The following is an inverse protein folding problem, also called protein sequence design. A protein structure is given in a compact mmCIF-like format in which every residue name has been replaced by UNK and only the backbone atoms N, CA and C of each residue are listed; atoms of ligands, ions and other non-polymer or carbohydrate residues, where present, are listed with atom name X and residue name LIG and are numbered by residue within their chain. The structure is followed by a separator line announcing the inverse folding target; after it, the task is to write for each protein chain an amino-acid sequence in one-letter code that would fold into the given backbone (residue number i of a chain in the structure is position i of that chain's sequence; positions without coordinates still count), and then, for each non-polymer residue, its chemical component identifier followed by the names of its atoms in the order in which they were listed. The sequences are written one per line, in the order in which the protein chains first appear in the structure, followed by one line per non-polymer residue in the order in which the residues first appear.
data_IF_841254116458
#
_entry.id   IF_841254116458
#
_cell.length_a   1.000
_cell.length_b   1.000
_cell.length_c   1.000
_cell.angle_alpha   90.00
_cell.angle_beta   90.00
_cell.angle_gamma   90.00
#
_symmetry.space_group_name_H-M   'P 1'
#
loop_
_entity.id
_entity.type
_entity.pdbx_description
1 polymer ?
#
# COMPACT_ATOMS: atom_id res chain seq x y z
N UNK A 1 22.85 -16.68 -1.96
CA UNK A 1 21.94 -16.65 -3.47
C UNK A 1 21.56 -17.94 -4.02
N UNK A 2 20.19 -17.89 -3.82
CA UNK A 2 19.45 -19.07 -4.06
C UNK A 2 19.52 -19.22 -5.62
N UNK A 3 19.19 -19.82 -6.59
CA UNK A 3 19.33 -20.03 -7.93
C UNK A 3 17.87 -20.45 -7.97
N UNK A 4 17.38 -20.16 -9.07
CA UNK A 4 15.89 -20.47 -9.83
C UNK A 4 15.85 -21.98 -10.42
N UNK A 5 15.22 -22.98 -10.16
CA UNK A 5 15.83 -24.30 -10.43
C UNK A 5 14.96 -24.31 -12.66
N UNK A 6 15.63 -25.44 -13.15
CA UNK A 6 15.57 -24.76 -14.94
C UNK A 6 14.46 -24.80 -14.99
N UNK A 7 13.15 -25.13 -14.34
CA UNK A 7 11.87 -25.36 -14.50
C UNK A 7 11.30 -23.96 -14.20
N UNK A 8 11.69 -23.38 -13.43
CA UNK A 8 11.26 -22.23 -13.27
C UNK A 8 11.73 -21.07 -13.98
N UNK A 9 13.24 -21.59 -14.24
CA UNK A 9 13.89 -20.30 -15.41
C UNK A 9 12.66 -20.44 -16.81
N UNK A 10 12.81 -21.85 -17.32
CA UNK A 10 11.88 -21.76 -18.38
C UNK A 10 10.19 -21.42 -18.55
N UNK A 11 9.83 -21.50 -17.12
CA UNK A 11 8.37 -20.62 -17.37
C UNK A 11 8.30 -19.59 -17.19
N UNK A 12 9.72 -18.94 -16.50
CA UNK A 12 10.16 -16.99 -16.46
C UNK A 12 10.32 -16.81 -17.55
N UNK A 13 10.57 -17.65 -18.73
CA UNK A 13 11.49 -16.98 -19.93
C UNK A 13 9.39 -16.93 -21.33
N UNK A 14 8.55 -18.15 -20.91
CA UNK A 14 8.03 -18.20 -21.52
C UNK A 14 6.63 -17.30 -21.33
N UNK A 15 6.78 -16.46 -19.82
CA UNK A 15 5.86 -15.66 -19.48
C UNK A 15 6.69 -14.34 -19.67
N UNK A 16 6.75 -13.67 -20.88
CA UNK A 16 6.70 -12.23 -21.09
C UNK A 16 6.15 -11.38 -20.10
N UNK A 17 6.79 -10.91 -19.11
CA UNK A 17 6.31 -9.71 -18.34
C UNK A 17 5.10 -9.67 -17.20
N UNK A 18 5.36 -11.15 -17.02
CA UNK A 18 4.26 -11.62 -16.08
C UNK A 18 5.47 -12.03 -14.88
N UNK A 19 4.51 -12.20 -13.55
CA UNK A 19 5.18 -12.72 -12.25
C UNK A 19 5.50 -14.08 -12.07
N UNK A 20 6.26 -14.92 -12.32
CA UNK A 20 6.39 -16.47 -12.29
C UNK A 20 5.46 -16.71 -10.99
N UNK A 21 4.37 -17.65 -10.74
CA UNK A 21 3.83 -17.96 -9.88
C UNK A 21 4.48 -19.16 -9.33
N UNK A 22 4.18 -19.68 -7.92
CA UNK A 22 4.98 -20.39 -7.56
C UNK A 22 3.54 -21.29 -6.38
N UNK A 23 3.65 -22.24 -6.43
CA UNK A 23 2.90 -22.71 -5.50
C UNK A 23 3.44 -24.07 -4.39
N UNK A 24 3.26 -23.28 -2.55
CA UNK A 24 3.79 -24.40 -2.02
C UNK A 24 2.33 -25.60 -1.55
N UNK A 25 3.35 -26.67 -2.21
CA UNK A 25 2.46 -28.28 -1.84
C UNK A 25 1.52 -28.74 -0.53
N UNK A 26 2.47 -27.98 0.49
CA UNK A 26 2.18 -28.39 1.77
C UNK A 26 1.56 -26.94 2.55
N UNK A 27 1.64 -25.64 1.94
CA UNK A 27 1.15 -24.49 2.76
C UNK A 27 -0.45 -24.14 1.60
N UNK A 28 -0.44 -24.80 0.08
CA UNK A 28 -1.50 -24.44 -0.47
C UNK A 28 -1.15 -22.81 -0.82
N UNK A 29 0.11 -22.35 -0.10
CA UNK A 29 0.29 -20.67 -0.66
C UNK A 29 0.28 -20.54 -1.71
N UNK A 30 0.64 -19.58 -2.43
CA UNK A 30 0.74 -18.54 -3.87
C UNK A 30 1.70 -17.73 -3.63
N UNK A 31 2.85 -18.41 -3.91
CA UNK A 31 4.08 -16.81 -4.49
C UNK A 31 4.06 -16.37 -5.36
N UNK A 32 4.25 -15.35 -5.73
CA UNK A 32 5.00 -14.10 -7.34
C UNK A 32 6.53 -14.00 -6.61
N UNK A 33 7.50 -14.86 -7.88
CA UNK A 33 8.79 -13.89 -8.56
C UNK A 33 8.50 -12.93 -8.59
N UNK A 34 8.87 -11.90 -8.75
CA UNK A 34 9.55 -10.83 -9.49
C UNK A 34 10.87 -10.68 -9.44
N UNK A 35 11.41 -9.67 -10.90
CA UNK A 35 12.90 -9.02 -10.71
C UNK A 35 13.01 -8.34 -9.84
N UNK A 36 13.81 -7.82 -9.09
CA UNK A 36 14.10 -6.86 -7.93
C UNK A 36 14.41 -5.54 -7.57
N UNK A 37 14.24 -5.00 -9.26
CA UNK A 37 14.02 -3.80 -9.59
C UNK A 37 12.61 -3.37 -9.51
N UNK A 38 11.50 -4.16 -10.11
CA UNK A 38 10.08 -4.44 -9.74
C UNK A 38 9.82 -4.90 -8.40
N UNK A 39 10.47 -5.44 -7.01
CA UNK A 39 10.01 -5.83 -6.17
C UNK A 39 10.31 -4.21 -4.93
N UNK A 40 11.09 -3.78 -5.66
CA UNK A 40 12.04 -2.54 -4.89
C UNK A 40 11.05 -1.12 -5.01
N UNK A 41 10.68 -1.61 -6.38
CA UNK A 41 9.27 -0.09 -6.95
C UNK A 41 8.03 -0.47 -6.30
N UNK A 42 7.84 -1.63 -6.26
CA UNK A 42 6.24 -1.84 -5.09
C UNK A 42 6.49 -1.64 -3.61
N UNK A 43 8.09 -2.37 -3.21
CA UNK A 43 8.03 -1.57 -1.92
C UNK A 43 7.71 0.01 -1.53
N UNK A 44 8.50 0.35 -2.16
CA UNK A 44 8.20 2.22 -2.60
C UNK A 44 7.22 2.86 -2.21
N UNK A 45 6.29 1.87 -3.16
CA UNK A 45 4.81 2.47 -3.51
C UNK A 45 4.32 2.11 -1.94
N UNK A 46 4.37 0.85 -1.34
CA UNK A 46 3.51 0.08 -0.27
C UNK A 46 4.35 1.15 1.00
N UNK A 47 5.65 1.16 0.88
CA UNK A 47 6.17 2.02 2.37
C UNK A 47 6.24 3.13 2.00
N UNK A 48 5.29 3.95 2.22
CA UNK A 48 4.40 4.91 2.63
C UNK A 48 4.04 4.63 4.24
N UNK A 49 4.27 3.49 4.63
CA UNK A 49 4.69 2.98 6.15
C UNK A 49 5.02 4.47 7.48
N UNK A 50 5.07 5.58 6.85
CA UNK A 50 5.58 6.66 7.58
C UNK A 50 4.79 7.88 7.43
N UNK A 51 3.20 7.82 6.85
CA UNK A 51 2.59 8.58 6.77
C UNK A 51 1.76 7.72 8.44
N UNK A 52 2.36 8.27 9.37
CA UNK A 52 1.72 8.45 10.62
C UNK A 52 0.18 9.36 10.41
N UNK A 53 -0.90 8.95 9.79
CA UNK A 53 -2.24 9.83 9.80
C UNK A 53 -2.16 10.36 11.20
N UNK A 54 -1.96 10.34 11.95
CA UNK A 54 -2.06 10.79 13.19
C UNK A 54 -1.03 12.38 13.20
N UNK A 55 -0.29 12.80 12.42
CA UNK A 55 0.87 13.55 12.15
C UNK A 55 -0.36 14.68 11.12
N UNK A 56 -1.06 13.97 10.36
CA UNK A 56 -1.97 15.00 9.38
C UNK A 56 -2.78 15.80 10.00
N UNK A 57 -3.43 14.82 11.07
CA UNK A 57 -4.35 15.37 12.18
C UNK A 57 -4.27 17.09 12.63
N UNK A 58 -2.91 17.29 13.00
CA UNK A 58 -2.17 18.67 13.47
C UNK A 58 -2.79 19.63 11.87
N UNK A 59 -1.73 19.42 11.03
CA UNK A 59 -2.23 20.28 9.99
C UNK A 59 -3.13 20.49 9.09
N UNK A 60 -4.02 18.85 9.69
CA UNK A 60 -5.62 19.06 9.43
C UNK A 60 -6.62 19.90 10.09
N UNK A 61 -6.45 19.95 11.53
CA UNK A 61 -6.86 20.45 12.65
C UNK A 61 -6.99 22.47 12.57
N UNK A 62 -5.46 22.44 11.99
CA UNK A 62 -4.85 24.20 11.97
C UNK A 62 -5.18 24.41 10.58
N UNK A 63 -5.52 23.74 9.68
CA UNK A 63 -6.60 24.27 8.44
C UNK A 63 -7.70 24.36 8.49
N UNK A 64 -8.71 23.41 9.22
CA UNK A 64 -9.71 23.53 9.52
C UNK A 64 -10.65 24.92 10.25
N UNK A 65 -9.83 24.90 11.47
CA UNK A 65 -9.46 26.11 12.20
C UNK A 65 -9.87 27.40 11.42
N UNK A 66 -8.85 27.62 10.58
CA UNK A 66 -8.52 28.57 9.97
C UNK A 66 -9.30 29.16 9.00
N UNK A 67 -9.78 27.65 8.19
CA UNK A 67 -11.07 27.99 7.36
C UNK A 67 -12.19 28.37 7.93
N UNK A 68 -12.43 27.98 9.20
CA UNK A 68 -13.90 28.58 9.98
C UNK A 68 -14.67 27.34 10.30
N UNK A 69 -14.36 26.05 10.21
CA UNK A 69 -14.74 24.93 10.92
C UNK A 69 -14.64 24.85 12.18
N UNK A 70 -13.89 25.96 13.38
CA UNK A 70 -14.25 25.74 14.67
C UNK A 70 -14.72 26.88 15.17
N UNK A 71 -15.77 27.25 13.97
CA UNK A 71 -16.40 28.61 14.25
C UNK A 71 -18.23 28.16 14.90
N UNK A 72 -18.43 29.16 15.94
CA UNK A 72 -19.13 28.73 17.41
C UNK A 72 -20.51 28.29 16.60
N UNK A 73 -20.97 29.11 15.51
CA UNK A 73 -21.74 28.61 14.31
C UNK A 73 -22.20 27.85 13.95
N UNK A 74 -20.55 27.07 13.56
CA UNK A 74 -20.93 25.60 13.22
C UNK A 74 -21.87 24.78 13.70
N UNK A 75 -21.56 25.05 15.17
CA UNK A 75 -21.86 23.96 16.22
C UNK A 75 -23.46 23.90 16.20
N UNK A 76 -24.65 25.08 15.68
CA UNK A 76 -25.59 24.83 15.47
C UNK A 76 -26.40 23.83 14.82
N UNK A 77 -25.67 23.21 13.70
CA UNK A 77 -25.60 22.25 12.82
C UNK A 77 -25.78 21.11 13.59
N UNK A 78 -24.72 20.70 14.24
CA UNK A 78 -24.48 19.61 15.11
C UNK A 78 -25.72 19.38 15.59
N UNK A 79 -26.15 20.22 16.50
CA UNK A 79 -27.13 20.62 17.34
C UNK A 79 -28.44 19.82 17.00
N UNK A 80 -28.85 20.43 15.37
CA UNK A 80 -30.20 20.27 14.55
C UNK A 80 -29.95 18.93 13.99
N UNK A 81 -28.86 18.29 14.17
CA UNK A 81 -28.58 16.90 13.34
C UNK A 81 -29.82 15.72 14.49
N UNK A 82 -30.66 14.99 13.50
CA UNK A 82 -31.66 14.79 14.41
C UNK A 82 -30.98 13.20 15.00
#
# INVERSE_FOLDING_TARGET
MIKLTAEQLDELHKQEDQPLRLVDPTTNKVYFVIASDLFDQVLSMIDETNFDIAETYVAQSIVASNTGWDDPEMDEYDRSAP
#
